data_IF_231387143880
#
_entry.id   IF_231387143880
#
_cell.length_a   1.000
_cell.length_b   1.000
_cell.length_c   1.000
_cell.angle_alpha   90.00
_cell.angle_beta   90.00
_cell.angle_gamma   90.00
#
_symmetry.space_group_name_H-M   'P 1'
#
loop_
_entity.id
_entity.type
_entity.pdbx_description
1 polymer ?
#
# COMPACT_ATOMS: atom_id res chain seq x y z
N UNK A 1 20.79 -5.83 -18.44
CA UNK A 1 19.82 -6.54 -17.28
C UNK A 1 20.93 -8.15 -17.03
N UNK A 2 21.54 -7.81 -16.24
CA UNK A 2 22.14 -8.90 -15.89
C UNK A 2 21.31 -9.92 -15.12
N UNK A 3 21.58 -11.14 -15.24
CA UNK A 3 20.48 -12.58 -14.92
C UNK A 3 20.84 -12.87 -13.40
N UNK A 4 20.07 -12.60 -12.46
CA UNK A 4 20.43 -13.19 -11.07
C UNK A 4 19.45 -14.51 -11.50
N UNK A 5 20.66 -15.49 -10.81
CA UNK A 5 20.78 -16.34 -10.43
C UNK A 5 21.10 -16.95 -8.87
N UNK A 6 19.79 -17.09 -8.43
CA UNK A 6 19.38 -17.71 -7.23
C UNK A 6 19.52 -19.20 -7.08
N UNK A 7 20.91 -20.01 -6.42
CA UNK A 7 21.00 -20.84 -6.38
C UNK A 7 20.49 -21.59 -5.03
N UNK A 8 19.85 -22.43 -5.06
CA UNK A 8 19.59 -23.06 -3.60
C UNK A 8 20.54 -23.80 -2.63
N UNK A 9 21.19 -23.93 -1.89
CA UNK A 9 22.02 -24.65 -1.05
C UNK A 9 21.42 -24.75 0.25
N UNK A 10 20.42 -26.03 0.24
CA UNK A 10 19.95 -26.91 1.56
C UNK A 10 20.51 -27.05 2.87
N UNK A 11 21.33 -26.24 3.56
CA UNK A 11 22.31 -26.63 4.57
C UNK A 11 21.38 -27.23 5.90
N UNK A 12 21.02 -28.04 6.13
CA UNK A 12 20.28 -28.74 7.16
C UNK A 12 18.67 -27.51 7.76
N UNK A 13 18.14 -27.19 8.11
CA UNK A 13 16.66 -26.97 8.39
C UNK A 13 16.57 -25.03 7.69
N UNK A 14 18.21 -24.68 7.22
CA UNK A 14 17.97 -23.86 6.33
C UNK A 14 18.16 -23.15 5.63
N UNK A 15 17.91 -22.31 4.44
CA UNK A 15 17.39 -22.21 3.05
C UNK A 15 18.80 -20.92 2.85
N UNK A 16 19.87 -21.38 2.59
CA UNK A 16 20.55 -20.54 1.93
C UNK A 16 20.55 -19.84 1.01
N UNK A 17 20.43 -18.30 0.36
CA UNK A 17 20.31 -18.44 -1.32
C UNK A 17 21.81 -17.34 -1.49
N UNK A 18 22.36 -17.97 -2.18
CA UNK A 18 23.33 -17.60 -2.84
C UNK A 18 22.94 -16.60 -3.81
N UNK A 19 23.24 -15.27 -4.04
CA UNK A 19 22.70 -14.41 -5.62
C UNK A 19 23.92 -14.30 -5.76
N UNK A 20 23.77 -14.80 -7.01
CA UNK A 20 25.43 -14.93 -8.15
C UNK A 20 24.77 -13.92 -8.99
N UNK A 21 25.52 -12.82 -8.87
CA UNK A 21 25.71 -11.93 -10.41
C UNK A 21 26.53 -12.12 -11.30
N UNK A 22 26.18 -12.78 -12.36
CA UNK A 22 26.49 -12.69 -13.59
C UNK A 22 27.50 -11.68 -14.40
N UNK A 23 28.65 -11.65 -13.71
CA UNK A 23 29.69 -10.72 -14.81
C UNK A 23 30.57 -11.62 -16.12
N UNK A 24 30.39 -10.73 -16.88
CA UNK A 24 30.97 -11.51 -18.37
C UNK A 24 32.77 -12.30 -17.84
N UNK A 25 32.93 -13.43 -17.58
CA UNK A 25 33.94 -14.26 -17.47
C UNK A 25 34.40 -15.05 -18.83
N UNK A 26 35.12 -15.76 -19.58
CA UNK A 26 35.95 -16.51 -20.54
C UNK A 26 35.96 -17.87 -19.91
N UNK A 27 35.50 -18.07 -18.69
CA UNK A 27 36.53 -19.49 -18.41
C UNK A 27 34.91 -20.67 -18.19
N UNK A 28 35.37 -21.94 -18.80
CA UNK A 28 34.30 -22.65 -18.95
C UNK A 28 34.65 -23.65 -17.49
N UNK A 29 33.66 -23.49 -17.00
CA UNK A 29 33.44 -24.52 -15.72
C UNK A 29 32.52 -25.61 -16.06
N UNK A 30 32.83 -27.11 -16.01
CA UNK A 30 32.27 -27.75 -16.35
C UNK A 30 31.47 -28.60 -14.75
N UNK A 31 30.31 -28.34 -14.46
CA UNK A 31 29.34 -29.09 -13.53
C UNK A 31 28.18 -28.42 -13.13
N UNK A 32 26.99 -27.64 -14.15
CA UNK A 32 25.99 -27.34 -14.47
C UNK A 32 24.99 -28.20 -13.76
N UNK A 33 25.12 -28.55 -11.91
CA UNK A 33 23.94 -29.11 -11.57
C UNK A 33 22.64 -28.74 -12.45
N UNK A 34 22.31 -29.47 -13.18
CA UNK A 34 20.67 -29.20 -13.52
C UNK A 34 19.71 -28.77 -12.53
N UNK A 35 19.47 -28.15 -11.40
CA UNK A 35 18.51 -27.90 -10.52
C UNK A 35 17.15 -27.18 -11.29
N UNK A 36 16.73 -27.60 -11.24
CA UNK A 36 15.18 -27.10 -11.65
C UNK A 36 15.17 -25.40 -11.65
N UNK A 37 14.95 -24.37 -12.87
CA UNK A 37 14.90 -23.25 -12.57
C UNK A 37 13.72 -22.58 -11.74
N UNK A 38 14.00 -22.23 -10.40
CA UNK A 38 13.69 -21.69 -8.98
C UNK A 38 12.02 -20.42 -9.72
N UNK A 39 10.76 -21.31 -9.62
CA UNK A 39 10.13 -20.12 -10.06
C UNK A 39 10.46 -18.49 -9.18
N UNK A 40 10.70 -17.59 -9.83
CA UNK A 40 11.18 -16.36 -9.71
C UNK A 40 10.58 -15.21 -8.17
N UNK A 41 9.40 -15.37 -8.80
CA UNK A 41 7.75 -15.21 -8.32
C UNK A 41 7.55 -16.38 -6.45
N UNK A 42 8.00 -17.37 -6.78
CA UNK A 42 7.97 -17.84 -5.24
C UNK A 42 8.89 -17.77 -4.35
N UNK A 43 10.05 -17.25 -4.83
CA UNK A 43 11.26 -17.01 -3.97
C UNK A 43 11.38 -15.56 -3.49
N UNK A 44 10.57 -14.74 -4.20
CA UNK A 44 10.71 -13.00 -4.20
C UNK A 44 8.96 -13.12 -2.95
N UNK A 45 8.03 -14.03 -3.03
CA UNK A 45 7.13 -14.16 -2.40
C UNK A 45 8.00 -14.89 -0.49
N UNK A 46 8.61 -15.73 -0.96
CA UNK A 46 9.50 -15.93 0.47
C UNK A 46 10.51 -15.22 1.00
N UNK A 47 10.63 -14.72 0.78
CA UNK A 47 11.66 -13.70 0.59
C UNK A 47 10.61 -12.41 1.19
N UNK A 48 9.60 -11.88 0.93
CA UNK A 48 8.26 -10.88 1.55
C UNK A 48 8.51 -11.13 2.77
N UNK A 49 8.17 -12.61 3.48
CA UNK A 49 7.59 -12.87 4.29
C UNK A 49 8.56 -13.13 5.71
N UNK A 50 10.04 -13.26 5.31
CA UNK A 50 11.56 -13.24 5.66
C UNK A 50 11.72 -12.03 6.51
N UNK A 51 11.52 -11.88 7.56
CA UNK A 51 11.96 -10.75 8.33
C UNK A 51 13.83 -10.91 8.14
N UNK A 52 14.07 -11.89 8.51
CA UNK A 52 15.56 -12.06 8.24
C UNK A 52 16.62 -11.38 7.40
N UNK A 53 16.13 -11.29 6.41
CA UNK A 53 16.79 -10.62 4.79
C UNK A 53 16.91 -9.59 4.78
N UNK A 54 15.54 -8.91 5.46
CA UNK A 54 15.01 -7.32 5.29
C UNK A 54 16.33 -6.35 5.72
N UNK A 55 16.53 -5.67 5.30
CA UNK A 55 17.66 -3.91 5.76
C UNK A 55 16.96 -2.59 5.82
N UNK A 56 15.60 -2.68 5.16
CA UNK A 56 14.78 -1.46 5.55
C UNK A 56 13.26 -1.77 6.55
N UNK A 57 12.95 -1.08 7.08
CA UNK A 57 11.60 -1.00 7.80
C UNK A 57 10.39 0.36 7.12
N UNK A 58 9.54 0.31 6.91
CA UNK A 58 8.47 1.45 6.84
C UNK A 58 7.29 1.33 7.97
N UNK A 59 7.29 2.19 9.10
CA UNK A 59 6.87 2.41 10.23
C UNK A 59 5.44 3.36 10.07
N UNK A 60 4.21 2.69 10.95
CA UNK A 60 3.14 3.25 10.63
C UNK A 60 2.76 3.85 12.09
N UNK A 61 1.96 4.64 12.21
CA UNK A 61 1.88 4.75 13.83
C UNK A 61 0.04 4.26 14.30
N UNK A 62 0.29 3.81 15.00
CA UNK A 62 -1.10 3.54 15.42
C UNK A 62 -1.65 4.31 16.32
N UNK A 63 -2.74 4.74 16.63
CA UNK A 63 -3.53 6.12 16.86
C UNK A 63 -3.28 6.41 18.32
N UNK A 64 -2.60 7.79 18.72
CA UNK A 64 -2.71 7.99 19.93
C UNK A 64 -1.42 7.64 21.06
N UNK A 65 -0.53 6.66 20.20
CA UNK A 65 0.06 5.82 21.16
C UNK A 65 1.74 5.94 20.74
N UNK A 66 2.29 5.69 21.36
CA UNK A 66 4.04 5.40 20.79
C UNK A 66 4.43 4.10 19.86
N UNK A 67 3.36 3.51 19.08
CA UNK A 67 3.10 2.38 19.07
C UNK A 67 3.51 1.99 17.53
N UNK A 68 4.37 1.89 16.68
CA UNK A 68 4.90 1.44 15.36
C UNK A 68 4.87 0.61 14.79
N UNK A 69 3.87 -0.28 14.14
CA UNK A 69 4.00 -1.66 13.35
C UNK A 69 4.69 -0.80 12.19
N UNK A 70 5.99 -2.05 11.75
CA UNK A 70 7.07 -2.07 10.88
C UNK A 70 6.60 -3.30 9.73
N UNK A 71 6.66 -2.64 8.29
CA UNK A 71 6.45 -3.37 7.27
C UNK A 71 7.96 -3.63 6.95
N UNK A 72 8.50 -4.78 7.10
CA UNK A 72 10.37 -4.96 6.29
C UNK A 72 10.24 -5.22 5.08
N UNK A 73 11.26 -4.65 4.34
CA UNK A 73 11.06 -4.42 3.27
C UNK A 73 13.30 -4.98 2.42
N UNK A 74 13.43 -5.39 1.49
CA UNK A 74 14.76 -5.28 0.87
C UNK A 74 14.85 -4.08 0.16
N UNK A 75 16.06 -2.94 0.70
CA UNK A 75 16.10 -1.55 0.31
C UNK A 75 16.35 -1.81 -1.28
N UNK A 76 17.25 -2.89 -1.60
CA UNK A 76 17.84 -3.22 -3.14
C UNK A 76 16.48 -2.96 -3.74
N UNK A 77 15.33 -4.28 -3.43
CA UNK A 77 14.56 -4.17 -4.51
C UNK A 77 13.54 -3.22 -4.85
N UNK A 78 13.24 -2.07 -3.29
CA UNK A 78 12.61 -1.04 -3.98
C UNK A 78 13.03 -0.06 -4.55
N UNK A 79 14.78 0.03 -4.77
CA UNK A 79 15.34 1.09 -5.52
C UNK A 79 15.73 0.67 -6.64
N UNK A 80 15.00 0.02 -7.19
CA UNK A 80 14.55 -0.44 -8.63
C UNK A 80 13.96 0.74 -8.99
N UNK A 81 13.24 1.03 -8.09
CA UNK A 81 12.05 2.49 -8.37
C UNK A 81 12.84 3.94 -8.07
N UNK A 82 13.43 4.87 -8.98
CA UNK A 82 13.74 6.27 -8.63
C UNK A 82 13.45 6.63 -7.92
N UNK A 83 12.19 7.12 -7.76
CA UNK A 83 11.29 7.63 -6.79
C UNK A 83 11.81 7.50 -5.27
N UNK A 84 11.61 5.71 -5.04
CA UNK A 84 11.79 4.70 -3.65
C UNK A 84 13.32 4.56 -3.81
N UNK A 85 14.51 5.01 -4.36
CA UNK A 85 15.30 5.19 -4.33
C UNK A 85 16.12 6.31 -3.99
N UNK A 86 15.97 7.89 -4.39
CA UNK A 86 16.18 9.05 -3.98
C UNK A 86 15.24 9.17 -2.34
N UNK A 87 14.33 8.30 -1.81
CA UNK A 87 13.64 8.40 -0.94
C UNK A 87 14.55 7.58 0.48
N UNK A 88 14.75 6.25 0.16
CA UNK A 88 16.11 5.54 0.86
C UNK A 88 17.51 6.31 0.76
N UNK A 89 17.56 7.04 -0.15
CA UNK A 89 18.77 7.93 0.37
C UNK A 89 18.76 8.95 0.94
N UNK A 90 17.75 9.57 1.48
CA UNK A 90 17.09 10.40 2.26
C UNK A 90 17.09 9.80 3.71
N UNK A 91 16.65 8.59 3.64
CA UNK A 91 16.66 7.89 5.04
C UNK A 91 17.98 8.04 5.84
N UNK A 92 17.22 8.66 7.41
CA UNK A 92 18.37 8.25 8.06
C UNK A 92 18.72 6.83 8.59
N UNK A 93 19.55 6.29 8.90
CA UNK A 93 20.32 4.93 9.39
C UNK A 93 19.93 5.29 11.17
N UNK A 94 19.17 4.52 11.94
CA UNK A 94 18.83 4.57 13.16
C UNK A 94 19.94 3.91 13.26
N UNK A 95 20.78 5.33 14.35
CA UNK A 95 22.05 4.48 15.17
C UNK A 95 21.74 4.30 16.50
N UNK A 96 21.69 3.29 17.05
CA UNK A 96 21.27 2.65 18.18
C UNK A 96 21.93 3.25 19.53
N UNK A 97 21.95 4.26 20.02
CA UNK A 97 22.85 5.06 21.19
C UNK A 97 21.96 5.56 22.57
N UNK A 98 20.42 5.54 22.12
CA UNK A 98 19.44 5.90 23.17
C UNK A 98 19.37 4.24 23.43
N UNK A 99 19.12 4.32 24.96
CA UNK A 99 18.64 2.98 26.05
C UNK A 99 17.19 2.86 25.22
N UNK A 100 16.37 3.81 24.67
CA UNK A 100 14.34 3.53 24.43
C UNK A 100 14.57 3.56 23.34
N UNK A 101 15.70 3.10 22.57
CA UNK A 101 15.44 2.98 20.82
C UNK A 101 14.97 1.21 20.83
N UNK A 102 13.70 1.60 20.21
CA UNK A 102 13.26 -0.05 20.04
C UNK A 102 13.61 -1.28 18.72
N UNK A 103 14.84 -0.44 17.78
CA UNK A 103 15.11 -0.89 16.70
C UNK A 103 16.29 -1.24 16.95
N UNK A 104 16.85 -2.04 15.76
CA UNK A 104 18.16 -2.73 15.82
C UNK A 104 18.50 -1.76 14.89
N UNK A 105 19.68 -1.57 15.26
CA UNK A 105 20.59 -0.47 15.04
C UNK A 105 21.24 -1.19 13.73
N UNK A 106 21.20 0.02 12.55
CA UNK A 106 21.65 -0.10 11.24
C UNK A 106 20.69 -0.05 10.41
N UNK A 107 19.38 -0.46 10.80
CA UNK A 107 18.23 -0.21 9.75
C UNK A 107 17.56 1.18 9.31
N UNK A 108 17.21 1.48 8.00
CA UNK A 108 17.22 2.43 7.98
C UNK A 108 15.60 2.34 7.95
N UNK A 109 14.96 3.84 8.69
CA UNK A 109 13.00 3.71 8.93
C UNK A 109 12.75 4.68 8.19
N UNK A 110 11.75 4.62 7.41
CA UNK A 110 10.72 5.83 6.99
C UNK A 110 8.93 5.73 7.52
N UNK A 111 8.61 7.01 8.69
CA UNK A 111 7.75 7.14 8.92
C UNK A 111 6.50 7.31 8.26
N UNK A 112 5.57 6.85 8.29
CA UNK A 112 4.40 7.08 7.22
C UNK A 112 3.17 7.10 7.67
N UNK A 113 2.85 8.68 7.90
CA UNK A 113 0.93 8.79 7.97
C UNK A 113 -0.34 8.99 7.10
N UNK A 114 0.39 8.96 6.07
CA UNK A 114 -1.03 9.52 5.01
C UNK A 114 -1.62 8.13 4.42
N UNK A 115 -1.29 7.15 4.43
CA UNK A 115 -1.55 6.16 3.70
C UNK A 115 -1.10 4.82 5.23
N UNK A 116 -1.98 3.83 4.66
CA UNK A 116 -2.63 2.47 5.32
C UNK A 116 -1.43 1.99 5.36
N UNK A 117 -1.26 0.81 6.44
CA UNK A 117 -0.45 -0.12 5.94
C UNK A 117 -0.39 -1.26 4.99
N UNK A 118 -1.92 -1.36 4.73
CA UNK A 118 -2.65 -2.25 3.74
C UNK A 118 -2.32 -1.49 1.67
N UNK A 119 -2.21 -0.24 2.16
CA UNK A 119 -1.94 -0.11 0.68
C UNK A 119 -0.35 0.37 0.51
N UNK A 120 0.53 0.42 1.49
CA UNK A 120 1.83 -0.05 0.96
C UNK A 120 2.14 -1.42 1.25
N UNK A 121 1.83 -2.09 1.81
CA UNK A 121 1.33 -3.79 1.43
C UNK A 121 0.90 -4.25 0.07
N UNK A 122 -0.01 -3.39 -0.92
CA UNK A 122 -0.35 -3.49 -2.26
C UNK A 122 0.88 -3.20 -2.86
N UNK A 123 1.47 -2.04 -2.66
CA UNK A 123 2.72 -1.47 -3.65
C UNK A 123 3.85 -2.32 -3.65
N UNK A 124 4.17 -2.59 -2.64
CA UNK A 124 5.79 -3.66 -1.78
C UNK A 124 5.00 -5.22 -3.11
N UNK A 125 3.85 -5.13 -2.80
CA UNK A 125 3.43 -6.72 -3.69
C UNK A 125 3.47 -6.56 -4.93
N UNK A 126 3.07 -5.42 -6.01
CA UNK A 126 3.27 -4.97 -6.92
C UNK A 126 4.50 -4.86 -7.49
N UNK A 127 5.54 -4.37 -6.59
CA UNK A 127 7.36 -4.45 -6.87
C UNK A 127 7.52 -5.46 -6.85
N UNK A 128 7.50 -6.25 -5.56
CA UNK A 128 8.33 -7.67 -6.08
C UNK A 128 7.39 -8.64 -6.78
N UNK A 129 6.58 -8.23 -7.02
CA UNK A 129 5.63 -9.55 -7.87
C UNK A 129 5.31 -9.30 -9.20
N UNK A 130 4.78 -8.21 -9.95
CA UNK A 130 4.33 -7.55 -10.99
C UNK A 130 2.57 -7.23 -10.69
N UNK A 131 2.08 -8.29 -9.37
CA UNK A 131 1.18 -8.34 -9.15
C UNK A 131 -0.11 -7.32 -8.27
N UNK A 132 -0.88 -7.33 -8.71
CA UNK A 132 -2.18 -6.17 -8.39
C UNK A 132 -3.25 -7.01 -7.54
N UNK A 133 -3.23 -6.92 -6.15
CA UNK A 133 -4.36 -7.46 -5.55
C UNK A 133 -4.52 -6.47 -4.30
N UNK A 134 -6.05 -5.69 -3.98
CA UNK A 134 -6.39 -5.38 -2.74
C UNK A 134 -6.27 -5.62 -1.76
N UNK A 135 -6.65 -7.26 -1.81
CA UNK A 135 -7.12 -7.98 -0.94
C UNK A 135 -5.61 -8.10 -0.05
N UNK A 136 -5.21 -7.91 1.33
CA UNK A 136 -4.32 -8.23 1.65
C UNK A 136 -3.83 -8.65 2.81
N UNK A 137 -3.47 -10.16 2.77
CA UNK A 137 -3.37 -10.99 3.75
C UNK A 137 -1.79 -10.56 4.30
N UNK A 138 -2.00 -10.42 5.84
CA UNK A 138 -0.74 -9.68 6.40
C UNK A 138 0.85 -10.82 6.48
N UNK A 139 -0.14 -11.84 6.59
CA UNK A 139 0.60 -13.34 6.75
C UNK A 139 2.04 -13.24 5.57
N UNK A 140 1.57 -12.95 4.49
CA UNK A 140 1.88 -12.52 3.09
C UNK A 140 3.32 -11.74 3.45
N UNK A 141 3.50 -10.65 4.48
CA UNK A 141 4.55 -9.82 4.55
C UNK A 141 5.55 -10.14 5.84
N UNK A 142 6.64 -9.66 5.92
CA UNK A 142 7.01 -9.38 7.02
C UNK A 142 6.78 -8.33 7.98
N UNK A 143 5.87 -8.40 8.56
CA UNK A 143 5.07 -7.33 9.42
C UNK A 143 5.69 -7.38 10.77
N UNK A 144 6.31 -6.69 11.41
CA UNK A 144 6.76 -7.02 13.18
C UNK A 144 6.51 -5.12 13.97
N UNK A 145 6.78 -5.53 15.41
CA UNK A 145 7.19 -4.35 15.64
C UNK A 145 8.59 -4.40 16.12
N UNK A 146 8.96 -3.74 15.94
CA UNK A 146 11.20 -3.44 16.42
C UNK A 146 11.26 -4.42 17.89
N UNK A 147 12.50 -5.02 17.78
CA UNK A 147 11.97 -6.53 18.74
C UNK A 147 11.92 -6.34 19.72
N UNK A 148 11.96 -5.39 20.85
CA UNK A 148 12.45 -5.41 22.00
C UNK A 148 10.68 -5.45 23.09
N UNK A 149 10.00 -5.82 22.61
CA UNK A 149 8.20 -6.40 23.49
C UNK A 149 7.74 -7.43 22.96
N UNK A 150 7.81 -8.13 23.26
CA UNK A 150 6.09 -9.06 22.77
C UNK A 150 5.01 -8.87 22.43
N UNK A 151 4.41 -9.05 21.48
CA UNK A 151 3.42 -8.23 21.56
C UNK A 151 2.24 -9.28 21.09
N UNK A 152 0.97 -8.58 21.48
CA UNK A 152 -0.15 -9.03 21.32
C UNK A 152 -0.98 -8.22 20.54
N UNK A 153 -1.57 -8.90 18.99
CA UNK A 153 -2.19 -7.54 19.21
C UNK A 153 -3.88 -7.98 18.62
N UNK A 154 -4.07 -6.72 18.95
CA UNK A 154 -5.70 -6.56 19.50
C UNK A 154 -6.16 -5.59 18.57
N UNK A 155 -6.24 -5.65 17.08
CA UNK A 155 -6.86 -5.03 16.53
C UNK A 155 -8.02 -4.05 16.90
N UNK A 156 -8.20 -3.14 17.34
CA UNK A 156 -9.72 -2.29 17.41
C UNK A 156 -9.78 -1.88 16.18
N UNK A 157 -11.02 -2.47 15.73
CA UNK A 157 -11.68 -1.66 14.10
C UNK A 157 -11.96 0.00 14.53
N UNK A 158 -11.55 -0.16 13.05
CA UNK A 158 -11.22 1.74 13.02
C UNK A 158 -12.72 2.08 12.58
N UNK A 159 -13.60 2.94 13.61
CA UNK A 159 -14.47 3.46 12.73
C UNK A 159 -14.39 3.56 11.36
N UNK A 160 -15.09 3.06 9.89
CA UNK A 160 -15.45 3.13 9.22
C UNK A 160 -15.78 4.80 8.49
N UNK A 161 -15.00 5.38 7.90
CA UNK A 161 -15.36 6.96 7.85
C UNK A 161 -16.46 6.64 6.33
N UNK A 162 -17.82 5.75 6.62
CA UNK A 162 -19.12 5.49 6.02
C UNK A 162 -20.06 5.97 7.41
N UNK A 163 -20.56 6.79 7.72
CA UNK A 163 -21.34 7.58 8.79
C UNK A 163 -22.09 6.22 9.31
N UNK A 164 -22.50 6.66 10.71
CA UNK A 164 -23.81 6.30 11.64
C UNK A 164 -23.97 4.47 11.40
N UNK A 165 -24.14 4.20 13.17
CA UNK A 165 -24.95 3.42 13.61
C UNK A 165 -24.16 2.04 13.97
N UNK A 166 -23.72 1.80 15.04
CA UNK A 166 -24.52 0.73 15.97
C UNK A 166 -23.66 0.78 16.87
N UNK A 167 -24.75 0.21 18.19
CA UNK A 167 -24.67 0.43 19.63
C UNK A 167 -24.44 -0.89 20.34
N UNK A 168 -23.77 -0.80 21.05
CA UNK A 168 -23.98 -2.11 22.47
C UNK A 168 -22.62 -3.10 22.91
N UNK A 169 -22.36 -2.39 24.11
CA UNK A 169 -21.58 -3.47 24.85
C UNK A 169 -20.95 -4.56 25.26
N UNK A 170 -20.15 -4.42 26.83
CA UNK A 170 -18.62 -5.06 26.67
C UNK A 170 -19.23 -6.40 27.66
N UNK A 171 -18.23 -7.28 27.06
CA UNK A 171 -18.43 -8.86 28.09
C UNK A 171 -16.72 -8.98 28.62
N UNK A 172 -17.30 -9.67 29.48
CA UNK A 172 -16.14 -9.89 30.62
C UNK A 172 -14.45 -10.43 30.01
N UNK A 173 -13.63 -10.30 31.27
CA UNK A 173 -12.52 -11.31 30.70
C UNK A 173 -12.09 -12.21 31.30
N UNK A 174 -12.13 -12.99 30.50
CA UNK A 174 -11.59 -14.76 30.80
C UNK A 174 -10.09 -14.82 31.07
N UNK A 175 -9.39 -15.48 31.87
CA UNK A 175 -8.04 -15.33 31.89
C UNK A 175 -7.71 -16.60 31.27
N UNK A 176 -6.94 -16.69 30.39
CA UNK A 176 -6.35 -18.10 29.28
C UNK A 176 -4.81 -17.48 28.71
N UNK A 177 -3.89 -18.40 29.43
CA UNK A 177 -2.42 -18.40 28.88
C UNK A 177 -1.98 -17.75 27.88
N UNK A 178 -0.80 -17.40 28.12
CA UNK A 178 -0.68 -15.94 26.82
C UNK A 178 0.32 -16.43 25.75
N UNK A 179 0.79 -17.95 25.20
CA UNK A 179 1.88 -18.12 24.37
C UNK A 179 0.97 -18.65 23.13
N UNK A 180 -0.13 -18.86 22.84
CA UNK A 180 -0.76 -18.93 21.27
C UNK A 180 -1.96 -18.26 20.48
N UNK A 181 -2.48 -17.45 21.65
CA UNK A 181 -3.36 -16.28 21.22
C UNK A 181 -3.57 -15.26 20.43
N UNK A 182 -2.56 -14.84 19.71
CA UNK A 182 -1.73 -13.93 18.60
C UNK A 182 -2.45 -14.09 17.39
N UNK A 183 -2.86 -15.39 16.73
CA UNK A 183 -3.65 -15.83 15.67
C UNK A 183 -4.63 -15.79 15.13
N UNK A 184 -5.11 -14.86 15.46
CA UNK A 184 -6.75 -14.63 15.29
C UNK A 184 -7.68 -13.07 15.53
N UNK A 185 -6.90 -12.42 14.60
CA UNK A 185 -7.38 -11.36 14.18
C UNK A 185 -7.19 -10.60 12.78
N UNK A 186 -7.35 -11.50 11.72
CA UNK A 186 -6.85 -11.57 10.46
C UNK A 186 -8.54 -10.86 10.18
N UNK A 187 -8.90 -10.01 9.77
CA UNK A 187 -10.03 -9.43 9.55
C UNK A 187 -9.38 -8.55 8.75
N UNK A 188 -9.69 -9.34 6.91
CA UNK A 188 -9.05 -9.45 6.06
C UNK A 188 -9.19 -7.52 5.56
N UNK A 189 -8.08 -6.94 5.48
CA UNK A 189 -8.16 -5.29 5.42
C UNK A 189 -7.88 -5.44 4.18
N UNK A 190 -8.75 -4.82 3.04
CA UNK A 190 -8.78 -3.94 1.51
C UNK A 190 -8.28 -2.55 1.47
N UNK A 191 -7.43 -2.41 0.91
CA UNK A 191 -6.63 -1.43 0.41
C UNK A 191 -7.75 -0.79 -0.95
N UNK A 192 -8.46 0.67 -0.78
CA UNK A 192 -9.11 1.07 -2.29
C UNK A 192 -8.43 1.26 -3.19
N UNK A 193 -8.54 1.05 -4.23
CA UNK A 193 -8.35 2.07 -5.86
C UNK A 193 -7.61 3.37 -5.43
N UNK A 194 -8.40 3.94 -4.98
CA UNK A 194 -7.80 5.53 -4.52
C UNK A 194 -6.66 5.60 -4.01
N UNK A 195 -6.38 4.72 -2.71
CA UNK A 195 -5.33 4.82 -1.83
C UNK A 195 -3.99 4.50 -2.83
N UNK A 196 -4.46 3.04 -3.23
CA UNK A 196 -3.37 2.57 -4.14
C UNK A 196 -2.88 3.44 -5.29
N UNK A 197 -3.37 3.91 -6.22
CA UNK A 197 -3.68 5.08 -7.45
C UNK A 197 -2.61 6.09 -6.83
N UNK A 198 -3.40 7.00 -5.59
CA UNK A 198 -1.86 8.19 -4.95
C UNK A 198 -0.54 7.70 -4.51
N UNK A 199 -0.54 6.51 -3.59
CA UNK A 199 0.81 6.02 -3.45
C UNK A 199 1.64 5.38 -5.05
N UNK A 200 0.36 5.25 -6.38
CA UNK A 200 1.36 4.49 -7.03
C UNK A 200 1.78 6.38 -8.25
N UNK A 201 1.00 7.34 -7.64
CA UNK A 201 1.38 8.42 -8.39
C UNK A 201 2.80 9.12 -7.24
N UNK A 202 2.21 9.05 -6.36
CA UNK A 202 3.51 9.81 -5.26
C UNK A 202 5.01 9.11 -5.65
N UNK A 203 4.56 7.89 -5.88
CA UNK A 203 6.27 7.00 -5.93
C UNK A 203 6.87 6.83 -7.75
N UNK A 204 5.70 7.83 -8.19
CA UNK A 204 5.57 7.78 -10.17
C UNK A 204 5.72 6.90 -10.95
N UNK A 205 4.69 5.68 -10.12
CA UNK A 205 4.96 4.02 -10.47
C UNK A 205 4.22 4.04 -11.33
N UNK A 206 4.03 4.65 -12.83
CA UNK A 206 3.24 4.64 -13.88
C UNK A 206 2.55 3.34 -14.17
N UNK A 207 2.74 2.39 -14.24
CA UNK A 207 1.67 1.09 -14.56
C UNK A 207 0.69 0.78 -13.76
N UNK A 208 1.19 0.79 -12.15
CA UNK A 208 0.42 1.06 -11.34
C UNK A 208 -0.64 2.22 -10.94
N UNK A 209 -0.56 3.43 -11.51
CA UNK A 209 -1.14 4.46 -11.71
C UNK A 209 -2.14 4.42 -12.54
N UNK A 210 -1.79 3.96 -13.41
CA UNK A 210 -2.85 3.74 -14.78
C UNK A 210 -3.77 2.74 -14.73
N UNK A 211 -3.05 1.44 -14.04
CA UNK A 211 -4.35 0.70 -13.83
C UNK A 211 -5.52 0.84 -12.85
N UNK A 212 -4.73 1.30 -11.65
CA UNK A 212 -6.00 2.33 -10.52
C UNK A 212 -6.56 3.23 -10.90
N UNK A 213 -6.03 4.02 -12.16
CA UNK A 213 -6.97 5.23 -12.57
C UNK A 213 -8.43 4.44 -13.20
N UNK A 214 -8.01 3.42 -14.21
CA UNK A 214 -8.71 2.52 -15.18
C UNK A 214 -9.74 2.07 -14.93
N UNK A 215 -9.22 1.84 -13.49
CA UNK A 215 -10.14 1.02 -12.31
C UNK A 215 -10.89 1.60 -11.84
N UNK A 216 -10.54 2.73 -11.29
CA UNK A 216 -11.42 4.12 -10.42
C UNK A 216 -12.48 4.49 -11.90
N UNK A 217 -12.65 4.49 -12.66
CA UNK A 217 -13.04 5.00 -13.80
C UNK A 217 -14.30 4.36 -13.99
N UNK A 218 -13.64 3.41 -14.34
CA UNK A 218 -14.68 1.89 -14.61
C UNK A 218 -15.59 1.62 -13.07
N UNK A 219 -15.43 1.73 -12.08
CA UNK A 219 -16.10 1.75 -10.55
C UNK A 219 -17.14 3.13 -11.09
N UNK A 220 -16.95 4.17 -11.66
CA UNK A 220 -17.16 5.55 -11.61
C UNK A 220 -18.67 5.10 -11.78
N UNK A 221 -19.94 5.71 -10.62
CA UNK A 221 -21.04 5.58 -10.57
C UNK A 221 -22.12 7.40 -10.50
N UNK A 222 -23.15 7.50 -10.96
CA UNK A 222 -23.65 9.17 -10.91
C UNK A 222 -23.27 9.29 -9.13
N UNK A 223 -23.67 8.07 -8.47
CA UNK A 223 -23.89 8.15 -6.52
C UNK A 223 -22.62 8.60 -6.25
N UNK A 224 -21.53 7.97 -6.78
CA UNK A 224 -20.11 8.32 -6.18
C UNK A 224 -19.44 9.33 -6.85
N UNK A 225 -19.42 10.09 -7.56
CA UNK A 225 -19.21 10.93 -8.58
C UNK A 225 -18.79 11.97 -7.66
N UNK A 226 -19.58 12.59 -7.08
CA UNK A 226 -18.96 13.81 -6.66
C UNK A 226 -17.72 13.53 -5.25
N UNK A 227 -18.01 12.66 -4.67
CA UNK A 227 -17.30 11.76 -3.57
C UNK A 227 -15.76 11.46 -3.98
N UNK A 228 -15.82 10.70 -5.03
CA UNK A 228 -14.13 10.84 -5.93
C UNK A 228 -13.69 12.04 -6.39
N UNK A 229 -14.76 13.12 -7.05
CA UNK A 229 -14.61 14.52 -7.27
C UNK A 229 -13.62 15.21 -5.85
N UNK A 230 -14.82 15.28 -5.33
CA UNK A 230 -13.74 16.03 -4.10
C UNK A 230 -13.06 15.09 -3.03
N UNK A 231 -12.87 14.01 -2.86
CA UNK A 231 -12.12 12.98 -1.74
C UNK A 231 -10.68 13.44 -2.64
N UNK A 232 -10.67 13.14 -3.98
CA UNK A 232 -8.94 13.07 -4.26
C UNK A 232 -8.93 13.47 -5.96
N UNK A 233 -10.14 13.61 -7.35
CA UNK A 233 -9.72 13.11 -8.19
C UNK A 233 -9.70 14.81 -8.56
N UNK A 234 -9.93 15.99 -8.24
CA UNK A 234 -9.84 16.97 -8.06
C UNK A 234 -8.23 17.41 -8.50
N UNK A 235 -7.39 16.58 -7.82
CA UNK A 235 -6.04 16.77 -7.68
C UNK A 235 -5.11 16.53 -8.95
N UNK A 236 -5.65 15.53 -10.03
CA UNK A 236 -5.40 14.40 -10.98
C UNK A 236 -6.22 14.77 -12.41
N UNK A 237 -5.39 15.79 -13.28
CA UNK A 237 -6.30 16.17 -14.39
C UNK A 237 -6.94 14.98 -15.02
N UNK A 238 -6.60 13.93 -15.09
CA UNK A 238 -6.80 13.18 -16.29
C UNK A 238 -8.33 12.17 -15.35
N UNK A 239 -8.47 11.85 -13.85
CA UNK A 239 -9.41 11.50 -13.59
C UNK A 239 -10.50 13.23 -13.02
N UNK A 240 -10.11 14.09 -12.50
CA UNK A 240 -10.63 14.84 -12.48
C UNK A 240 -11.96 15.23 -13.99
N UNK A 241 -11.35 15.09 -14.78
CA UNK A 241 -12.16 15.40 -16.39
C UNK A 241 -12.56 14.23 -16.44
N UNK A 242 -12.26 12.68 -16.43
CA UNK A 242 -13.40 11.64 -16.66
C UNK A 242 -14.24 12.22 -15.51
N UNK A 243 -14.21 12.54 -14.15
CA UNK A 243 -15.33 12.41 -13.60
C UNK A 243 -16.41 13.76 -13.47
N UNK A 244 -15.74 14.88 -13.77
CA UNK A 244 -16.45 15.77 -14.11
C UNK A 244 -17.15 15.28 -15.50
N UNK A 245 -17.12 14.83 -16.50
CA UNK A 245 -17.80 14.82 -17.69
C UNK A 245 -18.65 13.74 -17.12
N UNK A 246 -18.71 12.67 -16.33
CA UNK A 246 -19.97 12.05 -15.45
C UNK A 246 -20.50 12.63 -15.02
N UNK A 247 -20.45 13.36 -14.06
CA UNK A 247 -21.37 14.29 -13.39
C UNK A 247 -22.07 15.11 -14.46
N UNK A 248 -21.36 15.95 -15.57
CA UNK A 248 -21.84 16.79 -16.20
C UNK A 248 -23.04 15.77 -17.25
N UNK A 249 -23.25 14.34 -17.55
CA UNK A 249 -23.87 13.63 -18.52
C UNK A 249 -25.12 13.14 -17.56
N UNK A 250 -24.65 13.45 -16.19
CA UNK A 250 -25.97 13.12 -15.12
C UNK A 250 -26.57 13.82 -14.32
N UNK A 251 -26.10 15.53 -14.19
CA UNK A 251 -26.53 16.79 -13.72
C UNK A 251 -27.65 16.34 -13.48
N UNK A 252 -28.86 16.32 -14.57
CA UNK A 252 -30.63 16.59 -14.90
C UNK A 252 -30.71 15.63 -13.39
N UNK A 253 -30.31 14.24 -13.31
CA UNK A 253 -30.85 13.07 -12.74
C UNK A 253 -30.19 13.39 -10.84
N UNK A 254 -28.98 13.90 -11.16
CA UNK A 254 -28.74 13.98 -9.70
C UNK A 254 -29.75 15.32 -8.99
N UNK A 255 -29.85 16.25 -9.86
CA UNK A 255 -31.08 17.43 -9.36
C UNK A 255 -32.39 16.64 -8.97
N UNK A 256 -33.17 15.46 -9.67
CA UNK A 256 -34.15 15.46 -9.52
C UNK A 256 -34.84 15.10 -8.57
N UNK A 257 -34.32 15.43 -7.21
CA UNK A 257 -34.85 15.09 -6.16
C UNK A 257 -35.02 16.64 -5.15
N UNK A 258 -35.04 17.98 -5.90
CA UNK A 258 -35.06 19.08 -5.53
C UNK A 258 -33.65 19.20 -4.81
N UNK A 259 -32.65 18.60 -4.38
CA UNK A 259 -31.48 18.78 -3.55
C UNK A 259 -30.01 18.96 -4.37
N UNK A 260 -29.33 20.03 -4.23
CA UNK A 260 -28.28 20.36 -4.64
C UNK A 260 -27.35 19.01 -4.28
N UNK A 261 -27.13 18.61 -4.94
CA UNK A 261 -25.59 17.55 -4.53
C UNK A 261 -24.33 17.93 -4.55
N UNK A 262 -23.85 19.08 -4.77
CA UNK A 262 -22.82 19.93 -4.65
C UNK A 262 -23.19 20.34 -2.79
N UNK A 263 -24.27 20.53 -2.43
CA UNK A 263 -24.58 21.33 -1.01
C UNK A 263 -23.29 20.60 0.17
N UNK A 264 -23.50 19.40 0.26
CA UNK A 264 -22.36 18.35 1.15
C UNK A 264 -21.07 19.08 1.17
N UNK A 265 -20.38 19.59 -0.15
CA UNK A 265 -19.71 20.03 -0.27
C UNK A 265 -18.95 21.66 -0.37
N UNK A 266 -19.88 22.36 0.19
CA UNK A 266 -19.95 24.07 0.18
C UNK A 266 -19.11 24.60 0.65
N UNK A 267 -18.11 24.05 1.42
CA UNK A 267 -17.01 24.51 2.22
C UNK A 267 -16.05 24.36 1.42
N UNK A 268 -15.39 23.29 1.00
CA UNK A 268 -14.26 22.75 -0.14
C UNK A 268 -13.67 23.94 -0.54
N UNK A 269 -13.00 24.52 -0.74
CA UNK A 269 -12.13 25.42 -1.31
C UNK A 269 -12.22 25.62 -2.67
N UNK A 270 -12.77 24.42 -3.38
CA UNK A 270 -12.77 24.02 -4.84
C UNK A 270 -14.25 23.61 -5.80
N UNK A 271 -14.95 23.71 -4.00
CA UNK A 271 -16.34 23.94 -5.32
C UNK A 271 -16.50 24.68 -6.26
N UNK A 272 -16.74 26.21 -5.82
CA UNK A 272 -17.55 26.62 -6.57
C UNK A 272 -16.66 26.34 -7.92
N UNK A 273 -15.26 26.58 -8.09
CA UNK A 273 -14.84 26.28 -9.09
C UNK A 273 -15.02 24.77 -10.20
N UNK A 274 -15.00 23.67 -9.39
CA UNK A 274 -15.59 22.37 -9.62
C UNK A 274 -17.36 22.41 -10.35
N UNK A 275 -18.35 22.62 -9.40
CA UNK A 275 -19.34 23.10 -9.95
C UNK A 275 -19.31 24.22 -11.44
N UNK A 276 -18.73 25.29 -11.70
CA UNK A 276 -18.51 25.73 -12.87
C UNK A 276 -17.59 25.09 -13.70
N UNK A 277 -16.48 24.02 -14.07
CA UNK A 277 -16.34 22.94 -14.77
C UNK A 277 -17.67 22.75 -15.29
N UNK A 278 -18.37 21.48 -13.99
CA UNK A 278 -19.56 20.78 -14.70
C UNK A 278 -20.54 21.56 -15.37
N UNK A 279 -20.42 22.80 -15.01
CA UNK A 279 -21.82 23.18 -15.69
C UNK A 279 -21.42 23.23 -17.01
N UNK A 280 -19.94 23.86 -17.32
CA UNK A 280 -19.38 24.03 -18.43
C UNK A 280 -19.62 23.26 -19.69
N UNK A 281 -19.06 21.83 -18.73
CA UNK A 281 -19.43 20.75 -19.80
C UNK A 281 -20.70 20.24 -19.86
N UNK A 282 -21.68 20.50 -19.15
CA UNK A 282 -23.16 20.26 -19.42
C UNK A 282 -23.42 21.21 -20.64
N UNK A 283 -23.75 22.08 -20.76
CA UNK A 283 -23.64 23.42 -21.75
C UNK A 283 -22.69 23.24 -23.12
N UNK A 284 -21.87 22.51 -23.28
CA UNK A 284 -21.26 22.01 -24.00
C UNK A 284 -21.83 20.63 -24.99
N UNK A 285 -22.15 19.40 -23.97
CA UNK A 285 -22.56 18.28 -23.74
C UNK A 285 -24.05 18.69 -24.09
N UNK A 286 -24.54 19.77 -24.56
CA UNK A 286 -25.91 20.22 -25.31
C UNK A 286 -26.18 20.96 -26.29
N UNK A 287 -24.44 21.21 -26.98
CA UNK A 287 -24.65 21.92 -28.16
C UNK A 287 -23.96 20.47 -29.35
N UNK A 288 -23.75 19.55 -28.90
CA UNK A 288 -23.10 18.29 -30.01
C UNK A 288 -24.43 17.41 -30.07
#
# INVERSE_FOLDING_TARGET
>A
MDCLLATDVQQGDEYVFSIVLSGPSKEEYPNVCYHKPMDQTKLLATMMRNISTMDMAITFGIGGGIRNIGLWVHQQILAQHPTLANLIEKLKVIEGSSSDSEFVSGVKSHHVTDYSLEGYCCLVRFIYMGEIKLDVDLDDFAIGCPPNKPFSVTCKKRPSITGLFSTTNPSTPEVQSETQKAKSCSVARTSSYSELFQLADCFAIKKLRDFCRDKIIAYLTPENALEVLFGYAYQYTDLKAAVLSLVAKNMDTMYSDDKDPFEPYADHPKCHTLLTEALQLKFKNLQS
#
